data_IF_399766513624
#
_entry.id   IF_399766513624
#
_cell.length_a   1.000
_cell.length_b   1.000
_cell.length_c   1.000
_cell.angle_alpha   90.00
_cell.angle_beta   90.00
_cell.angle_gamma   90.00
#
_symmetry.space_group_name_H-M   'P 1'
#
loop_
_entity.id
_entity.type
_entity.pdbx_description
1 polymer ?
#
# COMPACT_ATOMS: atom_id res chain seq x y z
N UNK A 1 37.28 45.21 -44.87
CA UNK A 1 36.80 44.76 -43.89
C UNK A 1 35.63 43.89 -44.20
N UNK A 2 35.78 42.48 -43.68
CA UNK A 2 34.21 41.86 -43.85
C UNK A 2 33.55 42.26 -42.50
N UNK A 3 32.52 42.75 -42.36
CA UNK A 3 31.38 42.42 -41.34
C UNK A 3 31.08 41.35 -41.20
N UNK A 4 31.30 40.75 -39.53
CA UNK A 4 30.93 39.56 -39.00
C UNK A 4 29.15 40.41 -38.67
N UNK A 5 28.89 39.08 -38.87
CA UNK A 5 27.01 39.33 -38.55
C UNK A 5 27.25 38.45 -37.20
N UNK A 6 27.18 38.85 -36.52
CA UNK A 6 26.74 37.76 -34.92
C UNK A 6 25.35 37.60 -34.93
N UNK A 7 24.83 36.56 -34.91
CA UNK A 7 23.62 36.08 -34.89
C UNK A 7 23.78 35.85 -33.48
N UNK A 8 23.14 36.57 -32.29
CA UNK A 8 22.78 35.90 -30.73
C UNK A 8 21.64 35.36 -30.90
N UNK A 9 21.71 33.92 -31.10
CA UNK A 9 20.43 33.75 -30.87
C UNK A 9 19.82 33.24 -29.32
N UNK A 10 18.95 34.20 -28.95
CA UNK A 10 18.77 34.20 -27.38
C UNK A 10 17.44 33.51 -27.50
N UNK A 11 18.04 32.10 -26.62
CA UNK A 11 17.72 30.73 -26.58
C UNK A 11 16.21 31.58 -25.36
N UNK A 12 14.91 31.42 -25.50
CA UNK A 12 14.17 31.71 -24.44
C UNK A 12 14.19 30.38 -23.91
N UNK A 13 14.76 30.19 -22.34
CA UNK A 13 14.16 29.18 -21.62
C UNK A 13 12.90 29.50 -21.23
N UNK A 14 11.90 29.11 -22.24
CA UNK A 14 10.58 28.51 -20.74
C UNK A 14 10.49 27.70 -19.61
N UNK A 15 11.21 28.19 -18.44
CA UNK A 15 10.58 27.09 -18.00
C UNK A 15 9.62 27.54 -17.46
N UNK A 16 8.39 26.66 -17.93
CA UNK A 16 6.75 26.36 -17.82
C UNK A 16 6.70 26.14 -16.38
N UNK A 17 6.63 27.16 -14.97
CA UNK A 17 6.04 26.79 -13.94
C UNK A 17 5.27 25.64 -13.91
N UNK A 18 5.36 25.01 -13.31
CA UNK A 18 4.27 23.62 -13.35
C UNK A 18 3.46 24.52 -11.91
N UNK A 19 2.68 24.83 -11.81
CA UNK A 19 2.02 25.14 -10.85
C UNK A 19 1.19 23.80 -10.19
N UNK A 20 1.74 23.19 -9.02
CA UNK A 20 1.03 21.76 -8.52
C UNK A 20 -0.62 22.29 -7.78
N UNK A 21 -1.69 21.77 -8.25
CA UNK A 21 -3.00 22.04 -7.63
C UNK A 21 -3.02 21.35 -6.05
N UNK A 22 -3.60 21.24 -5.64
CA UNK A 22 -3.70 20.70 -4.02
C UNK A 22 -5.20 20.84 -3.62
N UNK A 23 -5.74 19.63 -3.79
CA UNK A 23 -7.09 19.31 -3.06
C UNK A 23 -6.42 18.73 -1.12
N UNK A 24 -7.10 20.73 -1.27
CA UNK A 24 -7.42 20.56 0.53
C UNK A 24 -8.60 19.97 1.25
N UNK A 25 -8.99 18.89 2.19
CA UNK A 25 -10.24 19.29 2.69
C UNK A 25 -10.06 19.00 3.88
N UNK A 26 -11.20 19.94 4.65
CA UNK A 26 -11.23 20.33 6.12
C UNK A 26 -12.82 19.97 6.83
N UNK A 27 -13.00 19.14 5.87
CA UNK A 27 -14.76 19.02 6.71
C UNK A 27 -14.94 17.71 5.35
N UNK A 28 -16.34 16.64 5.69
CA UNK A 28 -16.97 16.17 5.06
C UNK A 28 -17.25 16.19 3.59
N UNK A 29 -16.39 15.35 2.43
CA UNK A 29 -16.58 16.04 1.44
C UNK A 29 -16.37 15.08 0.25
N UNK A 30 -17.49 14.87 -0.88
CA UNK A 30 -17.57 14.26 -1.83
C UNK A 30 -17.11 14.68 -2.92
N UNK A 31 -16.15 13.66 -3.69
CA UNK A 31 -15.25 14.35 -4.57
C UNK A 31 -15.52 13.28 -5.70
N UNK A 32 -16.41 13.59 -6.74
CA UNK A 32 -16.82 12.52 -7.92
C UNK A 32 -16.99 13.12 -9.63
N UNK A 33 -16.62 14.28 -9.55
CA UNK A 33 -16.86 15.15 -10.81
C UNK A 33 -15.47 14.52 -12.04
N UNK A 34 -14.75 14.35 -11.29
CA UNK A 34 -13.12 14.30 -12.29
C UNK A 34 -12.62 12.47 -12.73
N UNK A 35 -12.95 11.90 -13.42
CA UNK A 35 -11.56 10.72 -13.61
C UNK A 35 -10.74 11.29 -13.39
N UNK A 36 -9.97 11.86 -13.13
CA UNK A 36 -8.64 12.19 -12.67
C UNK A 36 -8.06 13.43 -12.13
N UNK A 37 -7.36 13.23 -11.28
CA UNK A 37 -7.31 14.36 -9.97
C UNK A 37 -5.68 14.33 -10.09
N UNK A 38 -5.10 15.82 -10.86
CA UNK A 38 -3.76 16.29 -10.50
C UNK A 38 -3.28 17.15 -9.75
N UNK A 39 -2.38 16.62 -8.79
CA UNK A 39 -2.28 17.64 -7.76
C UNK A 39 -1.92 16.94 -6.54
N UNK A 40 -1.18 17.57 -5.19
CA UNK A 40 -1.26 16.59 -3.68
C UNK A 40 -2.94 16.57 -3.35
N UNK A 41 -3.27 15.95 -2.81
CA UNK A 41 -4.12 15.43 -1.36
C UNK A 41 -4.05 15.69 -0.29
N UNK A 42 -5.10 15.91 0.62
CA UNK A 42 -4.21 16.28 1.76
C UNK A 42 -5.30 16.34 2.59
N UNK A 43 -5.98 15.54 3.33
CA UNK A 43 -7.56 15.07 4.48
C UNK A 43 -6.78 15.65 5.71
N UNK A 44 -7.49 16.45 6.21
CA UNK A 44 -7.02 16.80 7.30
C UNK A 44 -8.05 16.05 8.75
N UNK A 45 -7.26 16.24 10.16
CA UNK A 45 -7.60 15.21 10.87
C UNK A 45 -9.51 15.79 11.37
N UNK A 46 -9.78 15.14 11.68
CA UNK A 46 -11.32 14.89 11.63
C UNK A 46 -12.52 15.20 10.57
N UNK A 47 -11.90 15.09 9.49
CA UNK A 47 -12.13 15.17 8.05
C UNK A 47 -12.01 14.25 6.96
N UNK A 48 -13.23 13.65 6.53
CA UNK A 48 -13.52 12.45 6.15
C UNK A 48 -13.68 13.28 3.95
N UNK A 49 -13.06 12.68 3.39
CA UNK A 49 -12.71 12.93 2.22
C UNK A 49 -13.25 11.37 0.99
N UNK A 50 -14.11 11.45 0.32
CA UNK A 50 -14.99 10.48 -0.38
C UNK A 50 -13.95 10.74 -1.81
N UNK A 51 -13.21 9.54 -2.61
CA UNK A 51 -12.70 10.21 -4.47
C UNK A 51 -13.40 8.89 -5.17
N UNK A 52 -14.43 9.01 -6.11
CA UNK A 52 -15.09 8.06 -6.82
C UNK A 52 -15.42 8.68 -8.04
N UNK A 53 -14.95 7.93 -9.62
CA UNK A 53 -15.64 7.76 -10.52
C UNK A 53 -15.99 7.00 -11.41
N UNK A 54 -16.76 6.39 -11.82
CA UNK A 54 -16.80 5.45 -12.75
C UNK A 54 -16.60 5.82 -14.08
N UNK A 55 -15.92 4.76 -14.91
CA UNK A 55 -15.61 3.31 -14.42
C UNK A 55 -14.21 2.99 -13.78
N UNK A 56 -13.35 3.92 -14.32
CA UNK A 56 -12.03 4.67 -13.64
C UNK A 56 -11.59 5.88 -13.39
N UNK A 57 -10.63 5.77 -12.05
CA UNK A 57 -10.38 7.09 -11.45
C UNK A 57 -8.85 6.87 -11.57
N UNK A 58 -8.19 7.60 -11.64
CA UNK A 58 -6.38 8.20 -11.78
C UNK A 58 -6.41 9.11 -11.24
N UNK A 59 -5.46 8.73 -10.17
CA UNK A 59 -4.64 9.99 -8.96
C UNK A 59 -2.88 10.21 -9.68
N UNK A 60 -2.54 11.45 -9.91
CA UNK A 60 -1.38 11.69 -10.16
C UNK A 60 -0.76 12.84 -9.11
N UNK A 61 -0.44 12.98 -8.09
CA UNK A 61 0.07 13.39 -7.15
C UNK A 61 1.20 13.31 -6.63
N UNK A 62 1.76 14.89 -5.88
CA UNK A 62 3.24 14.55 -5.64
C UNK A 62 2.94 14.16 -3.67
N UNK A 63 1.99 14.24 -3.35
CA UNK A 63 1.77 13.83 -1.86
C UNK A 63 0.37 13.32 -1.69
N UNK A 64 0.18 12.39 -1.16
CA UNK A 64 -1.27 12.10 -0.71
C UNK A 64 -1.23 11.96 1.15
N UNK A 65 -1.28 13.26 1.60
CA UNK A 65 -1.17 12.84 2.84
C UNK A 65 -2.44 12.76 3.90
N UNK A 66 -2.86 11.94 4.91
CA UNK A 66 -4.48 11.57 5.27
C UNK A 66 -3.69 11.58 6.89
N UNK A 67 -4.56 12.36 7.50
CA UNK A 67 -4.95 12.23 9.04
C UNK A 67 -6.06 12.10 9.23
N UNK A 68 -7.07 12.09 8.54
CA UNK A 68 -8.40 12.23 9.20
C UNK A 68 -8.98 10.54 8.04
N UNK A 69 -10.40 10.56 7.25
CA UNK A 69 -10.88 9.24 6.92
C UNK A 69 -10.60 9.89 5.42
N UNK A 70 -9.83 9.00 4.06
CA UNK A 70 -9.43 9.22 2.77
C UNK A 70 -10.28 7.87 2.21
N UNK A 71 -11.17 7.94 1.26
CA UNK A 71 -11.73 6.57 0.60
C UNK A 71 -12.01 7.08 -1.03
N UNK A 72 -11.02 5.70 -1.38
CA UNK A 72 -11.13 6.04 -2.57
C UNK A 72 -11.98 4.78 -3.17
N UNK A 73 -12.91 4.91 -4.39
CA UNK A 73 -13.12 3.97 -4.75
C UNK A 73 -14.45 3.86 -5.19
N UNK A 74 -15.43 2.53 -5.06
CA UNK A 74 -16.83 2.79 -5.43
C UNK A 74 -18.02 3.04 -4.10
N UNK A 75 -19.28 3.76 -4.13
CA UNK A 75 -19.58 4.05 -3.05
C UNK A 75 -20.75 2.55 -2.65
N UNK A 76 -20.95 2.40 -3.97
CA UNK A 76 -21.87 0.94 -3.93
C UNK A 76 -21.20 -0.76 -3.83
N UNK A 77 -21.67 -1.32 -3.51
CA UNK A 77 -21.25 -2.66 -3.17
C UNK A 77 -21.47 -3.99 -4.65
N UNK A 78 -21.92 -3.18 -5.46
CA UNK A 78 -22.19 -3.66 -6.92
C UNK A 78 -21.27 -3.30 -8.51
N UNK A 79 -20.86 -1.52 -8.10
CA UNK A 79 -20.05 -0.92 -8.91
C UNK A 79 -18.89 -1.77 -8.80
N UNK A 80 -18.07 -1.83 -10.13
CA UNK A 80 -16.43 -2.19 -10.33
C UNK A 80 -15.62 -1.35 -10.89
N UNK A 81 -14.23 -0.69 -10.28
CA UNK A 81 -13.74 0.34 -10.75
C UNK A 81 -12.44 0.22 -11.35
N UNK A 82 -11.82 0.46 -11.95
CA UNK A 82 -10.22 0.72 -12.19
C UNK A 82 -9.86 1.85 -11.15
N UNK A 83 -8.39 1.80 -10.68
CA UNK A 83 -8.00 2.68 -10.03
C UNK A 83 -6.47 3.02 -10.05
N UNK A 84 -5.78 3.63 -10.10
CA UNK A 84 -4.31 4.16 -10.86
C UNK A 84 -4.19 5.38 -10.28
N UNK A 85 -3.62 5.05 -8.67
CA UNK A 85 -2.51 6.07 -8.23
C UNK A 85 -1.35 5.93 -8.03
N UNK A 86 -0.80 7.04 -9.27
CA UNK A 86 0.94 7.43 -8.95
C UNK A 86 1.38 8.34 -8.05
N UNK A 87 1.47 8.44 -6.77
CA UNK A 87 2.21 9.49 -5.94
C UNK A 87 3.47 9.08 -6.25
N UNK A 88 4.39 10.40 -5.30
CA UNK A 88 5.53 10.38 -5.27
C UNK A 88 5.17 10.02 -3.50
N UNK A 89 5.20 10.08 -2.49
CA UNK A 89 4.31 9.66 -0.78
C UNK A 89 2.96 9.74 -0.79
N UNK A 90 3.16 8.85 -0.21
CA UNK A 90 1.76 8.16 0.52
C UNK A 90 2.14 8.48 2.54
N UNK A 91 1.98 9.70 2.55
CA UNK A 91 2.08 9.68 4.16
C UNK A 91 0.43 9.28 4.91
N UNK A 92 -0.30 8.32 5.59
CA UNK A 92 -1.27 8.22 6.23
C UNK A 92 -1.17 7.99 7.48
N UNK A 93 -2.12 8.44 8.73
CA UNK A 93 -2.29 8.63 10.19
C UNK A 93 -3.38 8.23 10.38
N UNK A 94 -4.39 8.36 9.45
CA UNK A 94 -5.97 8.30 9.66
C UNK A 94 -6.35 6.91 9.28
N UNK A 95 -7.61 6.56 8.16
CA UNK A 95 -8.55 5.77 7.95
C UNK A 95 -7.83 6.16 6.26
N UNK A 96 -7.48 5.06 5.78
CA UNK A 96 -6.97 5.27 4.21
C UNK A 96 -7.82 4.13 3.52
N UNK A 97 -8.54 4.03 2.77
CA UNK A 97 -9.59 3.15 1.80
C UNK A 97 -8.91 3.00 0.72
N UNK A 98 -9.01 2.25 0.10
CA UNK A 98 -8.72 1.95 -1.75
C UNK A 98 -9.81 0.64 -1.84
N UNK A 99 -10.70 0.71 -2.31
CA UNK A 99 -11.97 -0.06 -2.53
C UNK A 99 -12.00 0.12 -3.87
N UNK A 100 -11.82 -1.12 -5.08
CA UNK A 100 -12.24 -0.84 -6.16
C UNK A 100 -14.01 -1.72 -6.29
N UNK A 101 -14.88 -1.75 -5.44
CA UNK A 101 -15.94 -1.93 -5.42
C UNK A 101 -16.09 -3.91 -5.04
N UNK A 102 -17.13 -4.61 -6.67
CA UNK A 102 -17.39 -6.25 -6.31
C UNK A 102 -16.28 -6.70 -7.36
N UNK A 103 -15.58 -8.15 -7.20
CA UNK A 103 -14.91 -8.72 -8.00
C UNK A 103 -15.54 -8.34 -9.67
N UNK A 104 -14.46 -8.16 -10.51
CA UNK A 104 -14.52 -7.84 -12.20
C UNK A 104 -13.25 -8.19 -12.81
N UNK A 105 -13.20 -7.38 -13.88
CA UNK A 105 -12.34 -7.34 -15.05
C UNK A 105 -11.38 -5.98 -14.92
N UNK A 106 -11.48 -5.28 -13.82
CA UNK A 106 -11.22 -3.92 -13.57
C UNK A 106 -9.94 -4.46 -12.71
N UNK A 107 -8.60 -2.81 -12.58
CA UNK A 107 -7.48 -3.01 -11.97
C UNK A 107 -7.29 -2.16 -11.24
N UNK A 108 -6.78 -2.49 -9.71
CA UNK A 108 -6.24 -1.56 -8.95
C UNK A 108 -4.43 -1.78 -9.07
N UNK A 109 -4.48 -0.80 -9.09
CA UNK A 109 -2.80 0.12 -9.44
C UNK A 109 -2.35 0.93 -8.58
N UNK A 110 -1.46 0.91 -7.20
CA UNK A 110 -1.02 1.65 -6.55
C UNK A 110 0.77 1.58 -6.70
N UNK A 111 1.40 2.97 -7.14
CA UNK A 111 2.29 2.77 -7.26
C UNK A 111 3.03 4.32 -6.79
N UNK A 112 3.63 4.16 -5.84
CA UNK A 112 4.28 5.04 -4.81
C UNK A 112 5.79 5.17 -4.90
N UNK A 113 6.78 5.85 -4.40
CA UNK A 113 7.75 5.98 -4.41
C UNK A 113 8.44 5.75 -3.12
N UNK A 114 7.67 6.18 -1.82
CA UNK A 114 7.72 6.30 0.01
C UNK A 114 6.09 6.36 -0.04
N UNK A 115 5.95 5.04 1.01
CA UNK A 115 4.78 4.70 1.75
C UNK A 115 5.61 4.89 3.12
N UNK A 116 4.66 5.56 4.17
CA UNK A 116 4.48 6.06 5.31
C UNK A 116 3.25 5.93 6.17
N UNK A 117 2.82 4.68 7.01
CA UNK A 117 1.55 4.01 7.74
C UNK A 117 1.72 4.14 9.05
N UNK A 118 1.35 4.53 10.06
CA UNK A 118 1.01 5.03 11.37
C UNK A 118 -0.26 5.01 11.50
N UNK A 119 -1.35 5.17 10.34
CA UNK A 119 -2.73 4.86 10.85
C UNK A 119 -3.08 3.66 10.20
N UNK A 120 -4.73 3.74 9.33
CA UNK A 120 -4.65 2.39 9.21
C UNK A 120 -4.62 2.30 7.56
N UNK A 121 -4.52 1.62 6.62
CA UNK A 121 -4.73 1.28 5.37
C UNK A 121 -5.15 0.35 5.11
N UNK A 122 -6.56 0.37 4.48
CA UNK A 122 -7.02 -1.04 3.71
C UNK A 122 -6.93 -0.73 2.38
N UNK A 123 -6.14 -1.40 1.80
CA UNK A 123 -6.62 -1.99 0.33
C UNK A 123 -7.27 -2.68 -0.23
N UNK A 124 -8.12 -3.23 -0.11
CA UNK A 124 -9.79 -4.33 -0.18
C UNK A 124 -9.31 -4.41 -1.84
N UNK A 125 -8.93 -5.24 -2.50
CA UNK A 125 -9.35 -5.68 -3.87
C UNK A 125 -9.60 -7.10 -3.89
N UNK A 126 -10.40 -7.03 -5.46
CA UNK A 126 -11.38 -7.88 -5.65
C UNK A 126 -10.90 -8.92 -6.88
N UNK A 127 -10.04 -8.20 -7.88
CA UNK A 127 -9.28 -8.89 -9.23
C UNK A 127 -8.29 -9.06 -9.20
N UNK A 128 -7.45 -9.97 -10.36
CA UNK A 128 -6.11 -10.63 -9.90
C UNK A 128 -5.07 -9.75 -10.65
N UNK A 129 -5.30 -8.62 -10.86
CA UNK A 129 -4.19 -7.92 -11.44
C UNK A 129 -3.64 -6.45 -10.62
N UNK A 130 -4.10 -6.63 -9.70
CA UNK A 130 -3.86 -5.81 -8.57
C UNK A 130 -2.32 -6.00 -7.98
N UNK A 131 -1.81 -4.50 -7.78
CA UNK A 131 -0.86 -4.24 -7.24
C UNK A 131 -0.79 -2.87 -6.14
N UNK A 132 0.49 -3.35 -5.30
CA UNK A 132 1.12 -1.94 -4.50
C UNK A 132 2.66 -2.19 -4.93
N UNK A 133 2.87 -0.62 -5.64
CA UNK A 133 4.67 -1.23 -5.52
C UNK A 133 5.20 0.40 -5.06
N UNK A 134 6.34 0.00 -4.16
CA UNK A 134 7.09 1.04 -3.38
C UNK A 134 8.25 1.13 -3.67
N UNK A 135 8.74 2.15 -4.16
CA UNK A 135 10.01 2.14 -5.11
C UNK A 135 11.34 2.78 -3.90
N UNK A 136 10.95 3.22 -3.05
CA UNK A 136 12.18 3.84 -2.11
C UNK A 136 12.04 3.89 -0.75
N UNK A 137 10.84 4.10 -0.39
CA UNK A 137 11.00 4.06 1.61
C UNK A 137 9.19 3.26 1.96
N UNK A 138 9.71 2.27 2.65
CA UNK A 138 8.67 1.68 3.09
C UNK A 138 8.71 1.43 5.07
N UNK A 139 7.38 2.57 5.12
CA UNK A 139 7.50 2.31 6.85
C UNK A 139 6.13 2.06 7.26
N UNK A 140 5.75 1.08 8.15
CA UNK A 140 4.41 0.53 8.64
C UNK A 140 4.81 0.81 10.21
N UNK A 141 3.93 1.50 10.67
CA UNK A 141 4.00 1.25 11.99
C UNK A 141 2.47 1.39 12.93
N UNK A 142 1.33 1.58 11.78
CA UNK A 142 0.05 1.31 12.15
C UNK A 142 -0.67 -0.07 11.41
N UNK A 143 -1.55 -0.01 11.06
CA UNK A 143 -2.16 -1.21 10.07
C UNK A 143 -2.07 -1.27 9.11
N UNK A 144 -1.84 -2.13 8.60
CA UNK A 144 -1.95 -2.45 6.90
C UNK A 144 -2.69 -3.45 6.49
N UNK A 145 -3.98 -3.45 5.62
CA UNK A 145 -4.41 -4.68 4.98
C UNK A 145 -4.37 -4.82 3.61
N UNK A 146 -3.49 -5.85 3.20
CA UNK A 146 -3.10 -6.02 1.78
C UNK A 146 -4.34 -7.74 1.07
N UNK A 147 -5.56 -7.24 1.53
CA UNK A 147 -6.69 -8.71 1.52
C UNK A 147 -7.44 -8.48 -0.05
N UNK A 148 -7.67 -9.50 -0.06
CA UNK A 148 -8.09 -10.13 -1.30
C UNK A 148 -9.82 -11.01 -0.72
N UNK A 149 -10.38 -9.68 -0.95
CA UNK A 149 -12.36 -10.72 -0.52
C UNK A 149 -12.29 -11.48 -1.93
N UNK A 150 -12.46 -12.62 -1.96
CA UNK A 150 -13.13 -13.22 -3.13
C UNK A 150 -14.27 -13.78 -2.67
N UNK A 151 -15.21 -14.45 -2.40
CA UNK A 151 -16.71 -15.18 -1.81
C UNK A 151 -16.57 -16.47 -3.31
N UNK A 152 -15.92 -16.31 -4.14
CA UNK A 152 -16.05 -17.52 -4.82
C UNK A 152 -14.68 -18.93 -4.82
N UNK A 153 -13.35 -18.45 -4.45
CA UNK A 153 -12.58 -19.14 -3.76
C UNK A 153 -11.65 -19.22 -5.13
N UNK A 154 -11.40 -17.89 -6.07
CA UNK A 154 -10.72 -17.80 -7.12
C UNK A 154 -9.01 -17.64 -6.28
N UNK A 155 -8.11 -17.75 -6.95
CA UNK A 155 -6.22 -17.05 -6.58
C UNK A 155 -6.22 -16.11 -6.86
N UNK A 156 -6.68 -15.16 -5.76
CA UNK A 156 -6.34 -13.49 -6.49
C UNK A 156 -5.09 -13.42 -6.32
N UNK A 157 -4.14 -12.94 -6.61
CA UNK A 157 -2.82 -12.65 -6.98
C UNK A 157 -2.69 -11.14 -6.40
N UNK A 158 -1.96 -10.83 -5.84
CA UNK A 158 -2.00 -9.28 -5.21
C UNK A 158 -0.71 -9.64 -5.30
N UNK A 159 0.01 -8.46 -6.25
CA UNK A 159 1.49 -8.09 -6.69
C UNK A 159 1.95 -6.89 -5.50
N UNK A 160 2.42 -7.20 -4.46
CA UNK A 160 3.33 -6.68 -3.50
C UNK A 160 5.00 -6.82 -3.85
N UNK A 161 5.33 -5.37 -3.90
CA UNK A 161 6.57 -4.91 -4.52
C UNK A 161 7.17 -3.58 -3.67
N UNK A 162 7.65 -4.08 -2.89
CA UNK A 162 8.59 -3.28 -1.71
C UNK A 162 10.02 -2.83 -2.37
N UNK A 163 10.03 -1.62 -1.86
CA UNK A 163 11.70 -1.47 -2.48
C UNK A 163 13.09 -2.55 -2.17
N UNK A 164 13.82 -2.21 -2.52
CA UNK A 164 15.04 -3.31 -2.61
C UNK A 164 16.27 -3.13 -1.28
N UNK A 165 16.12 -1.77 -0.77
CA UNK A 165 16.75 -1.27 0.52
C UNK A 165 15.73 -2.04 1.78
N UNK A 166 14.97 -2.82 1.80
CA UNK A 166 14.06 -3.07 3.06
C UNK A 166 12.49 -2.50 3.04
N UNK A 167 11.71 -3.13 4.12
CA UNK A 167 10.59 -2.51 4.68
C UNK A 167 11.04 -2.66 6.28
N UNK A 168 10.43 -1.40 6.75
CA UNK A 168 10.40 -1.21 8.24
C UNK A 168 8.98 -1.72 8.67
N UNK A 169 8.72 -2.45 9.35
CA UNK A 169 7.36 -2.81 9.81
C UNK A 169 7.39 -3.08 11.52
N UNK A 170 7.17 -2.08 12.12
CA UNK A 170 6.76 -2.66 13.82
C UNK A 170 5.24 -2.15 13.71
N UNK A 171 4.71 -2.49 12.52
CA UNK A 171 3.07 -2.41 12.93
C UNK A 171 2.28 -4.38 12.97
N UNK A 172 1.37 -3.67 11.85
CA UNK A 172 0.74 -5.28 11.49
C UNK A 172 0.40 -5.06 9.95
N UNK A 173 0.67 -5.98 8.91
CA UNK A 173 0.26 -6.37 7.51
C UNK A 173 -0.76 -7.69 7.16
N UNK A 174 -1.91 -7.17 7.18
CA UNK A 174 -2.56 -8.07 6.97
C UNK A 174 -2.79 -8.80 5.58
N UNK A 175 -2.23 -10.03 5.43
CA UNK A 175 -2.11 -10.20 3.63
C UNK A 175 -3.78 -11.61 3.78
N UNK A 176 -4.12 -11.63 4.54
CA UNK A 176 -5.45 -12.16 4.39
C UNK A 176 -6.42 -12.61 2.96
N UNK A 177 -6.24 -13.36 2.48
CA UNK A 177 -6.67 -14.11 1.09
C UNK A 177 -6.18 -13.73 0.23
N UNK A 178 -4.79 -13.73 0.38
CA UNK A 178 -3.65 -13.18 -0.79
C UNK A 178 -3.05 -14.53 -0.64
N UNK A 179 -2.34 -14.26 -2.01
CA UNK A 179 -0.77 -14.59 -2.70
C UNK A 179 0.05 -13.66 -2.13
N UNK A 180 1.16 -13.57 -1.55
CA UNK A 180 1.71 -12.19 -1.03
C UNK A 180 3.11 -12.98 -1.64
N UNK A 181 4.42 -12.79 -1.97
CA UNK A 181 5.78 -12.70 -1.66
C UNK A 181 6.33 -12.09 -1.09
N UNK A 182 7.26 -11.91 -0.36
CA UNK A 182 7.93 -11.12 0.59
C UNK A 182 9.74 -11.66 -0.20
N UNK A 183 10.48 -10.61 -0.89
CA UNK A 183 11.70 -10.86 -1.45
C UNK A 183 12.60 -9.97 -0.80
N UNK A 184 12.11 -9.30 0.42
CA UNK A 184 13.73 -8.23 0.48
C UNK A 184 13.34 -8.32 1.94
N UNK A 185 14.79 -7.81 2.72
CA UNK A 185 15.05 -7.76 3.75
C UNK A 185 13.59 -7.28 4.69
N UNK A 186 13.08 -7.32 6.02
CA UNK A 186 12.28 -6.36 7.00
C UNK A 186 12.95 -6.37 8.11
N UNK A 187 12.70 -5.63 8.52
CA UNK A 187 13.30 -4.92 10.00
C UNK A 187 11.55 -4.60 11.18
N UNK A 188 11.93 -4.43 12.21
CA UNK A 188 11.15 -3.20 13.25
C UNK A 188 10.39 -4.67 14.16
N UNK A 189 10.11 -5.27 13.79
CA UNK A 189 10.01 -6.43 14.85
C UNK A 189 8.06 -6.46 15.23
N UNK A 190 7.39 -6.28 13.77
CA UNK A 190 6.26 -5.91 13.79
C UNK A 190 5.45 -7.44 13.06
N UNK A 191 4.30 -7.70 12.64
CA UNK A 191 3.64 -8.74 12.32
C UNK A 191 3.21 -8.56 10.87
N UNK A 192 3.61 -9.91 10.34
CA UNK A 192 2.55 -10.51 9.02
C UNK A 192 2.04 -11.49 9.34
N UNK A 193 -0.01 -11.25 8.74
CA UNK A 193 -0.71 -11.98 9.08
C UNK A 193 -1.34 -12.34 8.10
N UNK A 194 -1.82 -13.81 8.01
CA UNK A 194 -2.23 -14.65 7.28
C UNK A 194 -3.48 -15.22 7.89
N UNK A 195 -5.18 -15.14 7.45
CA UNK A 195 -6.67 -15.42 7.87
C UNK A 195 -7.00 -16.56 7.39
N UNK A 196 -8.22 -17.06 7.82
CA UNK A 196 -8.87 -18.10 7.36
C UNK A 196 -9.15 -17.87 5.96
N UNK A 197 -8.72 -17.72 4.97
CA UNK A 197 -9.37 -17.38 3.51
C UNK A 197 -7.85 -17.71 2.52
N UNK A 198 -7.46 -19.43 3.22
CA UNK A 198 -6.57 -19.13 2.20
C UNK A 198 -5.50 -18.44 2.02
N UNK A 199 -4.41 -18.14 2.58
CA UNK A 199 -3.23 -17.40 2.22
C UNK A 199 -1.95 -18.32 2.40
N UNK A 200 -1.54 -17.88 0.91
CA UNK A 200 -0.12 -18.33 0.75
C UNK A 200 0.79 -17.21 0.82
N UNK A 201 1.51 -17.59 1.75
CA UNK A 201 2.83 -16.29 2.14
C UNK A 201 3.62 -17.00 1.92
N UNK A 202 4.63 -16.42 0.64
CA UNK A 202 5.90 -17.13 -0.20
C UNK A 202 6.80 -15.67 1.00
N UNK A 203 8.47 -16.43 1.85
CA UNK A 203 8.88 -15.61 2.63
C UNK A 203 10.44 -16.26 2.08
N UNK A 204 11.03 -15.37 1.54
CA UNK A 204 12.62 -15.72 1.04
C UNK A 204 13.46 -15.32 2.14
N UNK A 205 14.29 -16.74 3.22
CA UNK A 205 14.83 -16.85 4.07
C UNK A 205 16.42 -16.49 3.88
N UNK A 206 16.56 -16.41 2.96
CA UNK A 206 18.01 -15.14 2.27
C UNK A 206 18.05 -14.07 2.93
N UNK A 207 17.20 -13.07 2.50
CA UNK A 207 16.86 -11.93 3.72
C UNK A 207 16.29 -12.05 5.38
N UNK A 208 16.98 -11.12 5.98
CA UNK A 208 16.86 -11.06 7.69
C UNK A 208 15.28 -10.43 7.52
N UNK A 209 14.34 -11.39 8.20
CA UNK A 209 13.02 -10.64 8.60
C UNK A 209 12.76 -11.16 10.42
N UNK A 210 13.11 -9.53 10.76
CA UNK A 210 12.74 -9.61 12.14
C UNK A 210 11.02 -9.81 12.27
N UNK A 211 10.60 -10.17 11.81
CA UNK A 211 8.81 -10.27 12.24
C UNK A 211 8.34 -11.33 12.67
N UNK A 212 6.94 -10.97 13.06
CA UNK A 212 6.19 -12.49 12.92
C UNK A 212 5.23 -12.83 12.56
N UNK A 213 5.70 -14.11 11.39
CA UNK A 213 4.86 -14.35 10.59
C UNK A 213 3.35 -15.13 11.26
N UNK A 214 2.12 -14.90 11.21
CA UNK A 214 1.56 -15.45 12.47
C UNK A 214 0.01 -16.03 11.17
N UNK A 215 -0.27 -17.33 10.86
CA UNK A 215 -1.16 -17.77 10.39
C UNK A 215 -2.46 -18.57 11.14
N UNK A 216 -3.64 -18.12 11.15
CA UNK A 216 -4.64 -18.08 11.81
C UNK A 216 -5.24 -19.09 11.43
N UNK A 217 -5.32 -20.21 12.53
CA UNK A 217 -6.19 -21.26 11.74
C UNK A 217 -7.31 -21.34 11.04
N UNK A 218 -7.37 -21.93 10.08
CA UNK A 218 -8.33 -21.89 8.82
C UNK A 218 -9.12 -23.55 8.84
N UNK A 219 -10.57 -23.29 8.47
CA UNK A 219 -10.90 -24.72 7.72
C UNK A 219 -10.40 -25.05 6.68
N UNK A 220 -9.71 -24.15 5.74
CA UNK A 220 -8.97 -24.29 4.07
C UNK A 220 -7.51 -24.16 4.95
N UNK A 221 -6.92 -24.73 4.17
CA UNK A 221 -5.38 -25.00 3.93
C UNK A 221 -4.19 -24.08 3.63
N UNK A 222 -3.96 -23.30 4.88
CA UNK A 222 -2.91 -22.13 4.69
C UNK A 222 -1.42 -22.66 4.84
N UNK A 223 -0.54 -21.55 3.85
CA UNK A 223 0.65 -22.21 3.74
C UNK A 223 1.50 -20.88 4.24
N UNK A 224 2.70 -21.11 4.07
CA UNK A 224 4.06 -20.49 4.63
C UNK A 224 5.03 -21.17 3.84
N UNK A 225 5.24 -20.37 2.69
CA UNK A 225 6.13 -21.29 1.71
C UNK A 225 7.75 -20.60 2.15
N UNK A 226 8.93 -21.43 2.66
CA UNK A 226 9.94 -20.38 2.57
C UNK A 226 10.87 -20.37 1.21
N UNK A 227 11.14 -19.85 0.95
CA UNK A 227 12.24 -19.69 -0.24
C UNK A 227 13.88 -19.28 0.23
N UNK A 228 14.53 -19.93 -0.32
CA UNK A 228 16.07 -19.55 -0.12
C UNK A 228 17.01 -20.83 0.12
N UNK A 229 17.89 -20.81 1.42
CA UNK A 229 18.56 -21.55 1.49
C UNK A 229 18.93 -21.83 3.28
N UNK A 230 17.73 -21.38 3.19
CA UNK A 230 17.79 -20.90 5.61
C UNK A 230 18.51 -20.75 6.09
N UNK A 231 19.37 -19.29 5.49
CA UNK A 231 20.33 -18.28 5.70
C UNK A 231 19.99 -17.83 7.08
N UNK A 232 18.27 -17.51 7.38
CA UNK A 232 17.92 -16.49 8.63
C UNK A 232 16.84 -17.86 9.37
N UNK A 233 16.55 -17.69 10.51
CA UNK A 233 16.01 -17.78 11.29
C UNK A 233 14.16 -17.16 11.16
N UNK A 234 13.20 -18.10 10.41
CA UNK A 234 11.92 -17.23 10.34
C UNK A 234 11.59 -17.30 11.46
N UNK A 235 10.28 -16.03 12.12
CA UNK A 235 9.45 -16.41 13.76
C UNK A 235 7.90 -16.61 13.02
N UNK A 236 7.49 -17.91 12.67
CA UNK A 236 6.63 -18.27 12.44
C UNK A 236 5.53 -18.72 13.90
N UNK A 237 4.60 -18.42 13.97
CA UNK A 237 3.18 -18.92 15.17
C UNK A 237 2.09 -18.97 14.25
N UNK A 238 1.53 -19.75 15.06
CA UNK A 238 0.14 -20.49 14.31
C UNK A 238 0.26 -21.65 13.15
N UNK A 239 1.12 -22.17 13.74
CA UNK A 239 1.65 -24.10 13.36
C UNK A 239 0.83 -24.76 13.87
N UNK A 240 -0.21 -25.06 12.98
CA UNK A 240 -1.70 -25.94 13.85
C UNK A 240 -1.67 -26.75 12.45
N UNK A 241 -2.67 -27.56 13.00
CA UNK A 241 -2.74 -28.78 12.15
C UNK A 241 -3.74 -28.74 10.96
N UNK A 242 -4.44 -27.29 11.20
CA UNK A 242 -4.77 -26.84 9.33
C UNK A 242 -3.85 -26.03 8.66
N UNK A 243 -2.59 -25.59 8.99
CA UNK A 243 -1.98 -24.74 8.37
C UNK A 243 -0.68 -25.60 8.44
N UNK A 244 0.49 -24.75 6.77
CA UNK A 244 1.40 -25.82 6.48
C UNK A 244 2.63 -24.97 6.10
N UNK A 245 4.05 -25.83 6.39
CA UNK A 245 4.98 -24.70 6.23
C UNK A 245 5.95 -25.16 4.96
N UNK A 246 5.86 -24.87 3.96
CA UNK A 246 6.25 -25.19 2.89
C UNK A 246 7.94 -24.93 2.24
N UNK A 247 8.38 -25.78 1.27
CA UNK A 247 9.91 -25.14 1.34
C UNK A 247 10.14 -24.98 -0.65
N UNK A 248 10.76 -23.78 -0.92
CA UNK A 248 11.18 -24.17 -1.92
C UNK A 248 9.81 -23.85 -3.40
N UNK A 249 10.06 -24.55 -4.42
CA UNK A 249 9.24 -24.50 -5.38
C UNK A 249 8.60 -25.68 -5.64
N UNK A 250 7.43 -25.78 -6.60
CA UNK A 250 7.16 -26.79 -7.10
C UNK A 250 7.79 -27.86 -7.93
N UNK A 251 8.01 -29.11 -7.26
CA UNK A 251 8.95 -30.00 -8.51
C UNK A 251 7.93 -30.99 -8.91
N UNK A 252 8.18 -31.02 -10.27
CA UNK A 252 7.94 -32.07 -11.15
C UNK A 252 7.76 -33.56 -10.77
N UNK A 253 8.94 -33.84 -9.95
CA UNK A 253 9.36 -35.62 -9.72
C UNK A 253 9.49 -35.40 -8.12
N UNK A 254 8.97 -36.37 -7.54
CA UNK A 254 8.95 -36.95 -6.03
C UNK A 254 10.95 -37.40 -5.91
N UNK A 255 11.40 -36.83 -5.21
CA UNK A 255 12.63 -37.12 -4.39
C UNK A 255 13.07 -37.48 -3.63
N UNK A 256 12.01 -37.41 -2.74
CA UNK A 256 11.80 -38.03 -1.28
C UNK A 256 12.82 -37.42 -0.33
N UNK A 257 13.33 -35.99 -0.63
CA UNK A 257 14.66 -35.77 0.23
C UNK A 257 14.53 -35.23 1.90
N UNK A 258 13.53 -34.92 1.91
CA UNK A 258 12.93 -34.49 3.34
C UNK A 258 13.43 -35.12 4.51
N UNK A 259 14.22 -34.64 5.47
CA UNK A 259 14.93 -35.69 6.45
C UNK A 259 14.03 -35.57 7.85
N UNK A 260 13.48 -35.94 8.43
CA UNK A 260 13.00 -36.43 9.16
C UNK A 260 13.55 -34.98 10.33
N UNK A 261 12.21 -34.43 10.57
CA UNK A 261 12.15 -32.43 11.49
C UNK A 261 12.67 -33.27 12.92
N UNK A 262 13.09 -32.26 13.18
CA UNK A 262 13.96 -32.43 14.97
C UNK A 262 13.49 -31.09 15.41
N UNK A 263 12.62 -31.36 16.66
CA UNK A 263 12.40 -29.90 17.37
C UNK A 263 12.97 -29.86 18.86
N UNK A 264 13.52 -28.49 18.44
CA UNK A 264 14.18 -28.17 20.06
C UNK A 264 12.91 -27.79 21.15
N UNK A 265 12.42 -28.48 22.16
CA UNK A 265 11.40 -27.69 23.57
C UNK A 265 11.94 -26.71 23.88
N UNK A 266 13.51 -26.66 24.64
CA UNK A 266 14.00 -25.47 25.24
C UNK A 266 13.53 -24.02 24.07
N UNK A 267 14.05 -23.88 22.68
CA UNK A 267 13.89 -22.86 22.07
C UNK A 267 12.63 -22.84 21.20
N UNK A 268 12.02 -23.92 21.03
CA UNK A 268 10.51 -23.63 20.57
C UNK A 268 11.00 -23.78 18.69
N UNK A 269 12.58 -24.08 18.16
CA UNK A 269 12.98 -24.15 17.14
C UNK A 269 12.90 -25.83 16.52
N UNK A 270 12.26 -25.69 15.21
CA UNK A 270 11.99 -27.25 14.17
C UNK A 270 13.38 -26.66 13.17
N UNK A 271 13.87 -27.87 13.12
CA UNK A 271 14.89 -27.85 12.45
C UNK A 271 14.65 -29.35 11.02
N UNK A 272 14.71 -28.90 9.81
CA UNK A 272 14.34 -29.61 8.49
C UNK A 272 15.08 -29.67 7.34
N UNK A 273 15.38 -30.64 6.78
CA UNK A 273 16.70 -30.52 5.99
C UNK A 273 16.04 -30.97 4.20
N UNK A 274 15.86 -30.63 3.06
CA UNK A 274 15.54 -31.16 1.43
C UNK A 274 16.35 -30.39 0.85
N UNK A 275 16.24 -30.72 -0.23
CA UNK A 275 16.85 -30.46 -1.65
C UNK A 275 17.43 -28.71 -1.89
N UNK A 276 16.75 -27.93 -0.87
CA UNK A 276 16.74 -26.43 -0.70
C UNK A 276 17.73 -25.58 0.05
N UNK A 277 17.99 -26.76 0.99
CA UNK A 277 19.37 -26.77 2.29
C UNK A 277 18.87 -26.97 3.81
N UNK A 278 19.22 -26.37 4.35
CA UNK A 278 18.81 -26.51 5.72
C UNK A 278 18.16 -25.53 6.44
N UNK A 279 16.63 -25.91 7.21
CA UNK A 279 15.93 -24.82 7.79
C UNK A 279 15.45 -24.91 8.85
N UNK A 280 15.98 -23.99 9.10
CA UNK A 280 15.44 -23.28 10.69
C UNK A 280 14.62 -22.66 11.39
N UNK A 281 13.27 -23.24 11.88
CA UNK A 281 12.17 -22.18 12.49
C UNK A 281 11.73 -21.95 13.43
N UNK A 282 11.95 -20.56 13.99
CA UNK A 282 11.16 -20.44 15.37
C UNK A 282 9.78 -20.77 15.15
N UNK A 283 8.92 -21.74 15.86
CA UNK A 283 7.66 -21.95 15.65
C UNK A 283 7.21 -21.96 17.00
N UNK A 284 7.87 -21.06 18.29
CA UNK A 284 6.86 -21.18 19.40
C UNK A 284 7.40 -22.87 20.61
N UNK A 285 7.33 -22.62 21.88
CA UNK A 285 7.69 -23.40 22.38
C UNK A 285 6.06 -24.12 22.74
N UNK A 286 6.25 -25.55 23.57
CA UNK A 286 5.04 -26.31 23.91
C UNK A 286 4.85 -27.34 22.82
N UNK A 287 4.98 -27.04 21.20
CA UNK A 287 4.69 -28.31 20.40
C UNK A 287 4.99 -29.92 21.01
N UNK A 288 4.54 -30.83 20.87
CA UNK A 288 5.07 -32.06 20.76
C UNK A 288 5.75 -32.98 19.35
N UNK A 289 6.93 -32.55 19.48
CA UNK A 289 7.95 -32.90 18.20
C UNK A 289 7.80 -34.10 17.58
N UNK A 290 6.88 -35.15 18.44
CA UNK A 290 6.46 -35.80 17.62
C UNK A 290 5.82 -35.93 16.59
N UNK A 291 4.88 -35.28 16.86
CA UNK A 291 3.59 -34.42 16.14
C UNK A 291 3.87 -34.13 14.40
N UNK A 292 5.70 -33.34 14.67
CA UNK A 292 5.64 -32.24 13.52
C UNK A 292 6.42 -33.63 12.40
N UNK A 293 5.55 -33.44 11.84
CA UNK A 293 5.95 -34.42 9.89
C UNK A 293 6.42 -33.75 9.08
N UNK A 294 7.30 -34.46 8.04
CA UNK A 294 6.77 -34.46 6.66
C UNK A 294 6.42 -34.64 5.77
N UNK A 295 5.67 -33.53 5.30
CA UNK A 295 4.40 -34.22 4.05
C UNK A 295 5.45 -33.37 2.76
N UNK A 296 4.72 -34.16 1.77
CA UNK A 296 4.87 -33.43 0.22
C UNK A 296 2.93 -32.58 -0.16
N UNK A 297 3.01 -31.56 -0.06
CA UNK A 297 1.97 -30.83 -0.67
C UNK A 297 1.96 -30.80 -2.02
N UNK A 298 0.79 -31.57 -2.15
CA UNK A 298 0.46 -31.00 -4.12
C UNK A 298 0.32 -29.19 -4.17
N UNK A 299 0.61 -29.32 -5.01
CA UNK A 299 0.78 -27.88 -5.04
C UNK A 299 0.93 -26.96 -6.11
N UNK A 300 0.41 -27.64 -7.20
CA UNK A 300 0.19 -27.12 -8.70
C UNK A 300 -1.98 -26.86 -8.60
N UNK A 301 -2.26 -25.99 -9.15
CA UNK A 301 -3.54 -25.57 -9.18
C UNK A 301 -4.20 -26.20 -10.59
N UNK A 302 -3.69 -26.61 -11.32
CA UNK A 302 -3.78 -27.58 -12.63
C UNK A 302 -4.34 -28.83 -12.58
N UNK A 303 -5.44 -29.03 -13.09
CA UNK A 303 -6.07 -30.72 -13.03
C UNK A 303 -5.71 -32.14 -13.78
N UNK A 304 -4.50 -31.45 -14.43
CA UNK A 304 -4.02 -32.80 -15.57
C UNK A 304 -2.94 -33.19 -15.57
N UNK A 305 -2.07 -32.92 -15.01
CA UNK A 305 -0.33 -33.43 -14.18
C UNK A 305 -0.13 -33.64 -12.76
N UNK A 306 -0.24 -34.93 -12.41
CA UNK A 306 -0.47 -34.98 -10.94
C UNK A 306 0.66 -35.19 -10.43
N UNK A 307 1.94 -34.51 -10.61
CA UNK A 307 3.36 -34.81 -11.10
C UNK A 307 3.82 -33.71 -10.00
N UNK A 308 2.97 -32.42 -9.62
CA UNK A 308 4.37 -31.01 -8.80
C UNK A 308 3.92 -31.26 -7.10
N UNK A 309 4.91 -31.51 -6.52
CA UNK A 309 5.06 -31.63 -5.26
C UNK A 309 5.78 -30.20 -4.38
N UNK A 310 5.64 -30.08 -3.40
CA UNK A 310 6.39 -29.16 -2.68
C UNK A 310 6.53 -29.86 -1.31
N UNK A 311 7.82 -29.83 -0.75
CA UNK A 311 8.58 -30.39 0.53
C UNK A 311 7.39 -29.97 1.57
N UNK A 312 6.94 -30.06 3.13
CA UNK A 312 6.44 -29.18 3.64
C UNK A 312 6.78 -30.03 5.50
N UNK A 313 6.13 -29.36 6.23
CA UNK A 313 5.88 -29.38 7.56
C UNK A 313 4.32 -29.60 7.83
N UNK A 314 3.90 -30.40 8.62
CA UNK A 314 2.66 -30.28 9.09
C UNK A 314 2.60 -30.59 10.73
N UNK A 315 1.80 -30.33 11.31
CA UNK A 315 1.47 -30.97 12.93
C UNK A 315 0.17 -31.64 12.82
N UNK A 316 0.39 -32.81 13.42
CA UNK A 316 -0.70 -34.03 13.57
C UNK A 316 -2.23 -33.17 13.98
N UNK A 317 -3.46 -33.88 13.10
CA UNK A 317 -4.83 -33.76 13.44
C UNK A 317 -4.83 -33.78 14.91
N UNK A 318 -4.39 -34.66 15.13
CA UNK A 318 -4.73 -35.81 16.60
C UNK A 318 -3.92 -35.06 17.80
N UNK A 319 -2.92 -33.97 17.45
CA UNK A 319 -1.84 -33.27 18.47
C UNK A 319 -2.88 -32.30 19.26
N UNK A 320 -2.56 -31.72 20.60
CA UNK A 320 -2.84 -30.74 21.26
C UNK A 320 -2.00 -29.57 21.02
N UNK A 321 -2.85 -28.58 20.71
CA UNK A 321 -2.24 -27.60 20.02
C UNK A 321 -1.60 -26.48 21.19
N UNK A 322 -0.54 -25.90 21.06
CA UNK A 322 0.08 -25.62 22.43
C UNK A 322 -0.42 -24.26 21.85
N UNK A 323 -0.38 -23.10 22.96
CA UNK A 323 -0.51 -21.39 22.95
C UNK A 323 -0.02 -20.93 21.64
N UNK A 324 1.44 -20.98 21.04
CA UNK A 324 2.20 -20.44 19.42
C UNK A 324 1.41 -21.19 18.80
N UNK A 325 0.12 -21.92 18.75
CA UNK A 325 0.02 -22.23 17.63
C UNK A 325 -1.83 -21.74 17.62
N UNK A 326 -1.94 -21.38 18.23
CA UNK A 326 -3.88 -20.93 18.81
C UNK A 326 -3.83 -19.27 19.18
N UNK A 327 -2.81 -18.86 20.15
CA UNK A 327 -2.80 -17.11 20.29
C UNK A 327 -2.24 -16.49 19.81
N UNK A 328 -2.99 -15.27 19.49
CA UNK A 328 -2.35 -14.31 18.49
C UNK A 328 -1.07 -13.82 19.30
N UNK A 329 0.06 -13.68 18.43
CA UNK A 329 1.12 -13.00 19.07
C UNK A 329 0.42 -11.76 18.93
N UNK A 330 1.20 -10.60 20.49
CA UNK A 330 1.05 -9.18 20.74
C UNK A 330 1.42 -8.24 19.75
N UNK A 331 2.87 -8.63 19.04
CA UNK A 331 3.08 -7.43 17.65
C UNK A 331 1.85 -7.59 16.88
N UNK A 332 0.90 -8.94 16.43
CA UNK A 332 -0.41 -8.89 15.39
C UNK A 332 -1.61 -8.25 15.73
N UNK A 333 -1.31 -6.53 15.97
CA UNK A 333 -2.20 -6.45 16.18
C UNK A 333 -3.99 -6.34 15.91
N UNK A 334 -4.84 -6.81 16.22
CA UNK A 334 -6.20 -7.31 15.15
C UNK A 334 -6.70 -5.76 14.67
N UNK A 335 -7.65 -6.44 13.33
CA UNK A 335 -8.09 -5.26 12.40
C UNK A 335 -8.63 -4.58 13.54
N UNK A 336 -8.30 -3.32 13.22
CA UNK A 336 -9.73 -2.18 14.17
C UNK A 336 -11.03 -1.97 13.36
N UNK A 337 -11.85 -1.60 14.55
CA UNK A 337 -13.33 -1.45 13.78
C UNK A 337 -13.33 -0.72 12.70
N UNK A 338 -13.98 -1.31 11.69
CA UNK A 338 -13.90 -1.40 10.24
C UNK A 338 -15.58 -0.74 10.16
N UNK A 339 -16.07 0.12 10.56
CA UNK A 339 -17.18 0.69 10.36
C UNK A 339 -17.14 1.81 9.56
N UNK A 340 -15.96 2.09 8.92
CA UNK A 340 -15.44 2.31 7.85
C UNK A 340 -15.27 1.46 7.00
N UNK A 341 -14.67 -0.02 6.82
CA UNK A 341 -14.69 -0.80 5.99
C UNK A 341 -15.18 -0.63 3.78
N UNK A 342 -16.00 -0.19 4.07
CA UNK A 342 -16.84 0.71 2.74
C UNK A 342 -16.92 2.11 2.76
N UNK A 343 -16.48 2.55 1.18
CA UNK A 343 -16.67 4.16 0.48
C UNK A 343 -18.20 4.17 1.12
N UNK A 344 -18.78 4.69 1.94
CA UNK A 344 -19.66 5.00 2.57
C UNK A 344 -19.92 6.29 2.32
N UNK A 345 -21.11 6.79 1.67
CA UNK A 345 -22.08 8.05 1.08
C UNK A 345 -22.04 8.76 2.21
N UNK A 346 -22.16 7.97 3.40
CA UNK A 346 -23.16 8.04 4.67
C UNK A 346 -21.93 8.99 5.79
N UNK A 347 -22.03 10.20 5.40
CA UNK A 347 -21.00 11.32 5.95
C UNK A 347 -21.54 11.50 7.35
N UNK A 348 -21.34 11.15 8.51
CA UNK A 348 -21.65 11.34 9.76
C UNK A 348 -22.15 13.17 10.04
N UNK A 349 -23.62 12.52 10.04
CA UNK A 349 -24.60 14.07 10.24
C UNK A 349 -24.01 15.01 11.46
N UNK A 350 -22.86 15.99 11.02
CA UNK A 350 -22.34 16.74 12.10
C UNK A 350 -23.84 17.57 12.44
N UNK A 351 -24.28 17.47 13.29
CA UNK A 351 -25.48 18.64 13.97
C UNK A 351 -24.81 19.90 13.74
N UNK A 352 -26.22 20.45 12.83
CA UNK A 352 -26.42 21.54 12.84
C UNK A 352 -25.50 22.84 13.38
N UNK A 353 -24.38 23.38 12.78
CA UNK A 353 -23.72 24.60 12.62
C UNK A 353 -24.04 25.70 11.88
N UNK A 354 -24.43 26.57 12.68
CA UNK A 354 -25.35 28.18 11.82
C UNK A 354 -24.31 28.23 10.66
N UNK A 355 -25.32 28.54 9.72
CA UNK A 355 -24.95 29.20 8.40
C UNK A 355 -24.65 30.76 8.39
N UNK A 356 -23.30 31.45 8.84
CA UNK A 356 -23.16 32.59 8.56
C UNK A 356 -21.81 32.22 7.25
N UNK A 357 -22.71 32.80 5.93
CA UNK A 357 -22.44 33.47 4.60
C UNK A 357 -21.29 34.10 4.66
N UNK A 358 -20.36 33.78 3.81
CA UNK A 358 -19.51 35.41 3.72
C UNK A 358 -18.55 34.78 2.48
N UNK A 359 -18.49 35.77 1.42
CA UNK A 359 -17.83 36.39 -0.24
C UNK A 359 -16.63 35.69 -0.23
N UNK A 360 -16.85 35.07 -1.91
CA UNK A 360 -15.39 34.84 -2.39
C UNK A 360 -14.72 35.94 -2.58
N UNK A 361 -13.45 35.53 -1.82
CA UNK A 361 -11.99 36.67 -1.81
C UNK A 361 -11.53 35.79 -2.61
N UNK A 362 -11.13 36.91 -3.56
CA UNK A 362 -9.63 36.63 -4.26
C UNK A 362 -8.44 37.20 -3.73
N UNK A 363 -7.34 36.62 -3.56
CA UNK A 363 -6.05 37.33 -2.65
C UNK A 363 -4.97 36.96 -3.54
N UNK A 364 -4.42 38.05 -4.85
CA UNK A 364 -3.61 37.90 -5.71
C UNK A 364 -1.90 38.81 -4.65
N UNK A 365 -1.41 37.81 -4.52
CA UNK A 365 -0.03 38.07 -3.85
C UNK A 365 0.80 38.34 -5.13
N UNK A 366 1.74 39.47 -5.46
CA UNK A 366 2.63 39.77 -6.03
C UNK A 366 4.38 40.27 -5.76
N UNK A 367 5.26 39.28 -5.26
CA UNK A 367 6.52 39.46 -4.93
C UNK A 367 7.12 39.25 -5.99
N UNK A 368 8.18 40.24 -6.18
CA UNK A 368 9.30 40.69 -7.35
C UNK A 368 10.14 40.32 -6.35
N UNK A 369 11.38 39.49 -6.64
CA UNK A 369 12.79 39.28 -5.87
C UNK A 369 13.93 39.58 -7.21
N UNK A 370 15.14 39.85 -6.93
CA UNK A 370 16.21 39.91 -7.81
C UNK A 370 17.21 38.74 -7.39
N UNK A 371 17.48 38.00 -8.62
CA UNK A 371 18.16 36.81 -8.28
C UNK A 371 19.60 37.38 -8.70
N UNK A 372 20.53 36.12 -8.08
CA UNK A 372 21.95 36.30 -8.12
C UNK A 372 22.25 36.49 -9.65
N UNK A 373 21.84 36.52 -10.30
CA UNK A 373 21.98 36.94 -12.05
C UNK A 373 21.51 37.85 -12.54
N UNK A 374 20.96 38.96 -11.40
CA UNK A 374 20.50 40.60 -11.76
C UNK A 374 19.40 39.96 -12.22
N UNK A 375 18.32 39.03 -12.84
CA UNK A 375 17.68 38.70 -13.44
C UNK A 375 16.25 39.33 -12.14
N UNK A 376 15.46 40.15 -12.87
CA UNK A 376 13.83 40.18 -11.81
C UNK A 376 13.06 38.78 -12.34
N UNK A 377 12.66 38.47 -11.13
CA UNK A 377 11.94 37.48 -10.91
C UNK A 377 10.63 38.24 -10.32
N UNK A 378 9.61 38.00 -10.94
CA UNK A 378 7.88 38.32 -10.55
C UNK A 378 7.21 37.19 -10.25
N UNK A 379 6.92 37.07 -9.27
CA UNK A 379 6.08 35.83 -8.55
C UNK A 379 4.30 36.27 -7.97
N UNK A 380 3.83 35.84 -9.20
CA UNK A 380 2.48 36.07 -8.83
C UNK A 380 1.35 34.75 -8.14
N UNK A 381 1.36 35.11 -7.18
CA UNK A 381 0.92 33.91 -6.55
C UNK A 381 -1.20 34.35 -6.47
N UNK A 382 -1.32 33.50 -7.11
CA UNK A 382 -3.37 34.18 -7.24
C UNK A 382 -4.01 32.78 -6.32
N UNK A 383 -4.64 33.22 -5.29
CA UNK A 383 -4.95 32.13 -4.22
C UNK A 383 -6.72 32.51 -4.44
N UNK A 384 -7.69 31.49 -4.97
CA UNK A 384 -8.95 31.79 -5.22
C UNK A 384 -9.60 30.78 -4.14
N UNK A 385 -10.38 31.30 -3.64
CA UNK A 385 -11.50 30.50 -2.65
C UNK A 385 -12.50 30.16 -3.29
N UNK A 386 -13.49 29.39 -3.18
CA UNK A 386 -14.83 29.07 -3.61
C UNK A 386 -15.27 27.92 -2.46
N UNK A 387 -16.22 28.85 -1.56
CA UNK A 387 -17.35 27.95 -0.99
C UNK A 387 -18.64 27.50 -2.02
N UNK A 388 -18.66 26.36 -2.33
CA UNK A 388 -20.21 25.72 -2.73
C UNK A 388 -20.82 25.50 -1.69
N UNK A 389 -22.39 25.82 -1.65
CA UNK A 389 -22.84 25.31 -0.77
C UNK A 389 -22.58 24.40 -0.16
N UNK A 390 -22.90 23.96 1.32
CA UNK A 390 -22.04 22.43 2.10
C UNK A 390 -20.69 22.63 2.40
N UNK A 391 -20.07 23.82 2.88
CA UNK A 391 -19.17 24.33 3.80
C UNK A 391 -17.58 23.34 3.79
N UNK A 392 -17.59 23.29 1.85
CA UNK A 392 -16.27 22.84 1.52
C UNK A 392 -15.42 24.02 1.15
N UNK A 393 -14.09 24.22 1.40
CA UNK A 393 -13.81 25.17 0.73
C UNK A 393 -12.62 25.17 0.11
N UNK A 394 -12.54 25.19 -1.26
CA UNK A 394 -11.49 24.63 -2.02
C UNK A 394 -10.68 25.97 -1.81
N UNK A 395 -9.40 25.65 -2.19
CA UNK A 395 -7.99 26.87 -2.55
C UNK A 395 -7.12 25.73 -3.87
N UNK A 396 -7.52 27.08 -4.91
CA UNK A 396 -6.68 26.63 -5.83
C UNK A 396 -5.78 27.90 -5.88
N UNK A 397 -4.47 27.61 -5.95
CA UNK A 397 -3.19 28.07 -5.32
C UNK A 397 -2.97 28.25 -7.30
N UNK A 398 -2.75 29.57 -7.90
CA UNK A 398 -1.96 29.31 -9.21
C UNK A 398 -0.69 30.03 -8.67
N UNK A 399 0.71 29.97 -9.09
CA UNK A 399 1.70 30.33 -8.90
C UNK A 399 2.45 30.59 -10.06
N UNK A 400 2.59 31.83 -10.79
CA UNK A 400 3.13 31.89 -12.10
C UNK A 400 4.48 32.94 -11.71
N UNK A 401 5.51 31.83 -11.96
CA UNK A 401 6.95 32.90 -12.30
C UNK A 401 7.48 33.28 -13.67
N UNK A 402 7.80 34.32 -13.48
CA UNK A 402 8.29 34.97 -14.65
C UNK A 402 9.61 35.91 -14.39
N UNK A 403 10.67 35.37 -15.08
CA UNK A 403 11.91 35.54 -15.21
C UNK A 403 12.41 36.37 -16.66
N UNK A 404 12.51 38.02 -16.59
CA UNK A 404 12.71 38.40 -17.59
C UNK A 404 14.14 39.43 -17.21
N UNK A 405 15.04 39.47 -18.24
CA UNK A 405 16.28 39.77 -18.16
C UNK A 405 15.78 41.21 -18.08
N UNK A 406 17.25 42.20 -17.28
CA UNK A 406 16.56 43.39 -16.83
C UNK A 406 16.88 44.55 -18.34
N UNK A 407 16.10 44.92 -18.73
CA UNK A 407 16.43 45.74 -19.66
C UNK A 407 15.99 47.44 -20.02
N UNK A 408 16.79 48.64 -19.90
CA UNK A 408 16.48 49.99 -19.53
C UNK A 408 14.78 50.53 -19.78
N UNK A 409 14.17 49.45 -20.63
CA UNK A 409 12.78 49.76 -20.86
C UNK A 409 11.77 49.76 -20.26
N UNK A 410 10.56 50.14 -19.57
CA UNK A 410 9.86 49.73 -18.93
C UNK A 410 8.50 48.52 -20.06
N UNK A 411 9.00 47.58 -20.06
CA UNK A 411 7.48 47.15 -20.29
C UNK A 411 6.17 46.80 -19.80
N UNK A 412 5.36 47.44 -20.52
CA UNK A 412 4.15 47.70 -19.72
C UNK A 412 3.47 46.26 -20.34
N UNK A 413 3.12 44.84 -19.87
CA UNK A 413 2.19 44.27 -19.93
C UNK A 413 1.02 44.15 -19.17
N UNK A 414 0.41 44.18 -20.61
CA UNK A 414 -1.56 44.37 -20.53
C UNK A 414 -1.75 43.00 -20.27
N UNK A 415 -2.36 42.37 -19.60
CA UNK A 415 -3.36 41.39 -19.41
C UNK A 415 -4.75 41.88 -19.79
N UNK A 416 -4.84 40.72 -20.63
CA UNK A 416 -5.96 40.97 -21.13
C UNK A 416 -6.89 39.27 -20.28
N UNK A 417 -8.09 39.76 -19.64
CA UNK A 417 -9.09 38.68 -18.49
C UNK A 417 -10.25 38.29 -19.96
N UNK A 418 -9.67 37.06 -20.31
CA UNK A 418 -10.68 35.88 -21.26
C UNK A 418 -11.47 35.41 -19.73
#
# INVERSE_FOLDING_TARGET
MKAVVLKVLFGLLVTAATSSAVLQVSSDTLYSEQRTIVGDVIVMDGSSLLITHDPELGILSGTISNNGNLCIGTTDTTSIMSIDILATNIENKGNLIIDNGVAGDKTTTVKVASLDNSGNLLIDLKDSMESLTVTNSFVNTGYMSLSHVTLQGYDGVFTFKGPTSGITNSGTIDVSGTNITIDYPISGGGCIYGNEWRTDLTVNTNYQHDQTFWMQKSDRASSITLLGAGKYIPVIRGFNSGNKIQFGRNIQKYDGTITTPSYNPDTGIVTTSNMYGTFQIDIGKGYDGSKIKSEQSNSCPTVSDSSCYAPALTYGDDAVEPAAATERPTSCASRPDLSMAICSTVLPSLSSFPSSYSTSHISTGISSTTNNNGQCVKTETSTSYFSTLHTTTYFYSKVSTITAPRTRTFITTYHTKI
#
